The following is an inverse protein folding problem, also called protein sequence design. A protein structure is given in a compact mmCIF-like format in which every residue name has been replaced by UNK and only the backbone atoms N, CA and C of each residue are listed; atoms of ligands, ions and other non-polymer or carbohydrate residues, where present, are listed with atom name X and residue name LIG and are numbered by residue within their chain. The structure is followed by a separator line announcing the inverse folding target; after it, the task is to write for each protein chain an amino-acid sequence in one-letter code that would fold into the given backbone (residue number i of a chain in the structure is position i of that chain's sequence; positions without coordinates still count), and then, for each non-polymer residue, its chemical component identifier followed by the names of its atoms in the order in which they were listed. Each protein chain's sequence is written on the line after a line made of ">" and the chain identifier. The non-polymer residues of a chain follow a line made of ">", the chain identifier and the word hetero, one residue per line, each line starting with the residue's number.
data_IF_368501295151
#
_entry.id   IF_368501295151
#
_cell.length_a   1.000
_cell.length_b   1.000
_cell.length_c   1.000
_cell.angle_alpha   90.00
_cell.angle_beta   90.00
_cell.angle_gamma   90.00
#
_symmetry.space_group_name_H-M   'P 1'
#
loop_
_entity.id
_entity.type
_entity.pdbx_description
1 polymer ?
#
# COMPACT_ATOMS: atom_id res chain seq x y z
N UNK A 1 -8.67 -23.90 13.63
CA UNK A 1 -9.58 -22.76 13.48
C UNK A 1 -9.08 -21.67 14.05
N UNK A 2 -8.28 -21.67 15.42
CA UNK A 2 -8.02 -20.89 16.48
C UNK A 2 -7.34 -19.67 15.73
N UNK A 3 -6.13 -19.88 14.55
CA UNK A 3 -4.93 -18.91 13.95
C UNK A 3 -5.89 -18.11 12.95
N UNK A 4 -6.91 -18.87 12.30
CA UNK A 4 -7.81 -18.09 11.43
C UNK A 4 -9.14 -16.74 12.42
N UNK A 5 -9.48 -17.12 13.58
CA UNK A 5 -9.98 -16.37 14.42
C UNK A 5 -9.70 -15.18 14.80
N UNK A 6 -8.16 -15.58 15.13
CA UNK A 6 -7.23 -14.16 15.37
C UNK A 6 -6.65 -13.24 14.38
N UNK A 7 -6.99 -13.50 13.13
CA UNK A 7 -6.30 -12.69 12.08
C UNK A 7 -7.27 -12.21 11.53
N UNK A 8 -8.96 -12.62 11.79
CA UNK A 8 -10.03 -11.85 11.35
C UNK A 8 -10.15 -10.99 12.48
N UNK A 9 -10.39 -11.11 13.84
CA UNK A 9 -10.10 -10.50 15.04
C UNK A 9 -9.33 -8.98 14.57
N UNK A 10 -7.90 -9.69 14.40
CA UNK A 10 -6.87 -8.61 14.14
C UNK A 10 -7.29 -7.36 12.97
N UNK A 11 -7.75 -8.50 11.82
CA UNK A 11 -7.87 -7.11 10.70
C UNK A 11 -9.05 -6.43 10.80
N UNK A 12 -9.79 -6.69 11.45
CA UNK A 12 -11.72 -6.42 12.12
C UNK A 12 -11.06 -4.93 13.25
N UNK A 13 -10.18 -5.15 14.31
CA UNK A 13 -9.52 -4.06 14.80
C UNK A 13 -8.77 -3.04 13.89
N UNK A 14 -7.61 -3.79 13.15
CA UNK A 14 -7.10 -2.83 12.87
C UNK A 14 -7.66 -1.39 11.59
N UNK A 15 -8.99 -2.29 11.10
CA UNK A 15 -9.68 -1.30 10.37
C UNK A 15 -10.53 -0.50 11.22
N UNK A 16 -11.10 -0.93 12.31
CA UNK A 16 -11.83 -0.05 13.38
C UNK A 16 -10.71 1.12 13.61
N UNK A 17 -9.29 0.81 13.78
CA UNK A 17 -8.60 1.68 14.45
C UNK A 17 -8.21 2.67 12.85
N UNK A 18 -7.99 2.44 12.02
CA UNK A 18 -7.86 2.92 10.42
C UNK A 18 -9.30 4.11 10.31
N UNK A 19 -10.39 3.57 10.72
CA UNK A 19 -11.56 4.15 10.34
C UNK A 19 -11.67 5.34 11.08
N UNK A 20 -10.88 5.40 12.72
CA UNK A 20 -11.00 6.07 14.00
C UNK A 20 -9.98 6.77 13.80
N UNK A 21 -8.84 6.63 13.02
CA UNK A 21 -7.71 7.55 12.75
C UNK A 21 -8.35 8.67 11.47
N UNK A 22 -9.34 8.70 10.38
CA UNK A 22 -9.71 8.93 9.40
C UNK A 22 -10.62 9.80 9.67
N UNK A 23 -12.12 9.40 10.07
CA UNK A 23 -13.22 10.03 10.71
C UNK A 23 -12.43 11.08 11.86
N UNK A 24 -11.65 11.01 13.03
CA UNK A 24 -10.44 12.11 13.77
C UNK A 24 -10.31 13.37 12.58
N UNK A 25 -9.47 12.57 11.79
CA UNK A 25 -8.64 13.85 10.70
C UNK A 25 -9.95 14.21 10.36
N UNK A 26 -11.10 13.73 9.36
CA UNK A 26 -12.14 14.91 8.56
C UNK A 26 -12.61 15.70 9.71
N UNK A 27 -12.84 15.12 11.08
CA UNK A 27 -13.65 16.69 11.68
C UNK A 27 -12.85 16.95 12.18
N UNK A 28 -11.62 17.17 12.82
CA UNK A 28 -10.74 18.17 13.20
C UNK A 28 -10.13 19.23 11.84
N UNK A 29 -9.65 18.28 10.76
CA UNK A 29 -8.84 19.33 9.85
C UNK A 29 -9.75 19.44 8.56
N UNK A 30 -10.59 19.03 8.48
CA UNK A 30 -11.24 18.77 6.88
C UNK A 30 -12.53 19.85 7.05
N UNK A 31 -13.70 19.86 8.18
CA UNK A 31 -14.53 20.26 8.11
C UNK A 31 -14.53 21.41 9.04
N UNK A 32 -13.90 22.10 9.56
CA UNK A 32 -13.72 23.76 10.40
C UNK A 32 -12.98 24.45 8.89
N UNK A 33 -12.88 23.95 7.98
CA UNK A 33 -11.82 24.62 6.48
C UNK A 33 -12.86 24.53 5.44
N UNK A 34 -14.01 24.03 5.85
CA UNK A 34 -14.62 23.89 4.78
C UNK A 34 -14.36 23.04 3.38
N UNK A 35 -13.02 22.28 3.93
CA UNK A 35 -12.30 21.21 3.33
C UNK A 35 -13.38 20.20 2.22
N UNK A 36 -12.87 19.75 1.11
CA UNK A 36 -13.06 18.44 0.88
C UNK A 36 -12.58 17.08 0.66
N UNK A 37 -13.15 16.19 1.30
CA UNK A 37 -12.53 14.82 0.75
C UNK A 37 -12.25 13.98 -0.46
N UNK A 38 -11.51 13.07 -0.78
CA UNK A 38 -12.17 12.46 -1.96
C UNK A 38 -12.71 10.83 -2.10
N UNK A 39 -13.29 10.75 -3.18
CA UNK A 39 -14.25 9.09 -2.46
C UNK A 39 -15.38 9.82 -2.73
N UNK A 40 -16.51 8.81 -2.14
CA UNK A 40 -17.58 9.27 -1.56
C UNK A 40 -17.78 10.05 -0.58
N UNK A 41 -16.72 9.69 0.29
CA UNK A 41 -16.96 10.40 1.20
C UNK A 41 -16.69 12.69 1.16
N UNK A 42 -16.04 12.48 -0.24
CA UNK A 42 -16.13 14.01 -0.62
C UNK A 42 -17.50 14.30 -1.07
N UNK A 43 -18.01 13.45 -1.68
CA UNK A 43 -19.44 13.74 -2.03
C UNK A 43 -20.40 13.74 -0.88
N UNK A 44 -20.22 13.10 0.23
CA UNK A 44 -20.71 12.93 1.31
C UNK A 44 -20.83 14.29 2.08
N UNK A 45 -19.36 15.17 2.46
CA UNK A 45 -18.89 16.32 2.63
C UNK A 45 -19.88 17.04 1.53
N UNK A 46 -19.65 17.24 0.78
CA UNK A 46 -20.28 18.07 -0.48
C UNK A 46 -22.23 18.18 0.22
N UNK A 47 -22.45 17.48 0.30
CA UNK A 47 -24.15 17.07 0.50
C UNK A 47 -24.37 17.30 2.05
N UNK A 48 -23.17 17.15 3.02
CA UNK A 48 -23.09 17.80 4.34
C UNK A 48 -23.29 19.25 4.54
N UNK A 49 -22.42 20.24 3.64
CA UNK A 49 -22.84 21.29 3.22
C UNK A 49 -24.02 22.52 3.14
N UNK A 50 -24.78 20.98 1.93
CA UNK A 50 -25.50 21.59 1.73
C UNK A 50 -26.88 21.54 2.30
N UNK A 51 -26.98 20.29 3.09
CA UNK A 51 -28.29 19.99 3.53
C UNK A 51 -28.25 19.86 5.47
N UNK A 52 -26.96 20.42 5.84
CA UNK A 52 -26.52 19.71 7.45
C UNK A 52 -27.01 18.40 7.57
N UNK A 53 -26.94 17.58 7.05
CA UNK A 53 -27.02 16.33 7.33
C UNK A 53 -25.72 15.46 8.01
N UNK A 54 -25.04 14.70 8.68
CA UNK A 54 -24.13 14.08 8.70
C UNK A 54 -23.39 13.58 7.85
N UNK A 55 -21.99 14.00 7.84
CA UNK A 55 -21.38 13.09 6.85
C UNK A 55 -21.34 11.41 6.88
N UNK A 56 -20.88 11.14 8.40
CA UNK A 56 -20.94 9.42 8.37
C UNK A 56 -22.53 8.80 7.93
N UNK A 57 -23.60 9.83 7.82
CA UNK A 57 -24.72 9.29 7.21
C UNK A 57 -25.20 9.64 5.88
N UNK A 58 -24.21 10.56 4.99
CA UNK A 58 -24.83 10.77 3.55
C UNK A 58 -23.49 9.49 3.14
N UNK A 59 -22.30 9.09 3.86
CA UNK A 59 -21.56 8.31 3.22
C UNK A 59 -21.94 7.35 3.46
N UNK A 60 -22.91 6.53 3.99
CA UNK A 60 -23.88 5.44 4.45
C UNK A 60 -25.13 5.74 3.00
N UNK A 61 -25.73 6.16 2.88
CA UNK A 61 -26.80 6.78 1.89
C UNK A 61 -25.99 6.34 0.35
N UNK A 62 -24.99 6.75 0.40
CA UNK A 62 -24.74 6.84 -0.88
C UNK A 62 -23.74 5.70 -1.27
N UNK A 63 -23.24 4.83 -0.43
CA UNK A 63 -22.86 3.27 -0.43
C UNK A 63 -23.92 2.80 -0.40
N UNK A 64 -25.14 2.43 -0.68
CA UNK A 64 -26.31 2.12 -0.66
C UNK A 64 -26.37 1.12 -1.68
N UNK A 65 -26.20 1.96 -3.39
CA UNK A 65 -26.48 1.66 -4.27
C UNK A 65 -24.92 0.91 -4.86
N UNK A 66 -23.51 1.18 -4.22
CA UNK A 66 -22.71 0.88 -4.58
C UNK A 66 -22.75 -0.66 -3.94
N UNK A 67 -22.80 -1.00 -2.79
CA UNK A 67 -23.24 -2.37 -2.21
C UNK A 67 -24.28 -3.19 -3.29
N UNK A 68 -25.25 -2.70 -3.67
CA UNK A 68 -26.29 -3.33 -4.70
C UNK A 68 -25.26 -3.89 -5.96
N UNK A 69 -24.16 -2.39 -6.52
CA UNK A 69 -23.33 -2.91 -7.78
C UNK A 69 -22.42 -4.01 -7.59
N UNK A 70 -21.71 -4.36 -6.28
CA UNK A 70 -20.94 -4.49 -5.66
C UNK A 70 -21.01 -6.10 -5.72
N UNK A 71 -22.59 -6.05 -4.70
CA UNK A 71 -23.12 -7.38 -4.63
C UNK A 71 -23.50 -8.55 -6.20
N UNK A 72 -23.78 -7.53 -7.35
CA UNK A 72 -24.57 -8.15 -8.09
C UNK A 72 -23.12 -8.66 -8.80
N UNK A 73 -21.91 -7.52 -8.90
CA UNK A 73 -21.15 -7.46 -10.03
C UNK A 73 -19.40 -8.42 -9.34
N UNK A 74 -19.15 -8.12 -8.05
CA UNK A 74 -17.77 -8.60 -7.65
C UNK A 74 -18.25 -10.05 -6.50
N UNK A 75 -19.51 -10.24 -5.73
CA UNK A 75 -19.88 -11.33 -5.02
C UNK A 75 -19.65 -10.56 -3.76
N UNK A 76 -20.44 -11.71 -2.87
CA UNK A 76 -20.71 -11.59 -1.43
C UNK A 76 -19.74 -11.17 -1.04
N UNK A 77 -18.61 -11.70 -0.40
CA UNK A 77 -17.24 -11.82 -0.03
C UNK A 77 -17.04 -10.32 0.20
N UNK A 78 -16.57 -9.83 -1.42
CA UNK A 78 -16.23 -8.02 -1.28
C UNK A 78 -17.05 -7.38 -0.52
N UNK A 79 -18.24 -7.72 -0.94
CA UNK A 79 -19.51 -6.42 -0.02
C UNK A 79 -19.51 -6.69 1.38
N UNK A 80 -19.55 -8.40 2.06
CA UNK A 80 -19.04 -7.82 3.50
C UNK A 80 -17.89 -7.31 4.02
N UNK A 81 -17.30 -7.34 3.47
CA UNK A 81 -15.63 -6.81 3.74
C UNK A 81 -15.82 -5.10 3.86
N UNK A 82 -16.47 -4.82 2.74
CA UNK A 82 -16.59 -3.25 2.20
C UNK A 82 -18.05 -3.15 3.07
N UNK A 83 -18.76 -3.19 3.40
CA UNK A 83 -19.91 -2.98 4.25
C UNK A 83 -19.53 -2.69 5.67
N UNK A 84 -18.28 -3.72 6.38
CA UNK A 84 -18.28 -3.36 7.82
C UNK A 84 -17.14 -1.99 7.54
N UNK A 85 -16.29 -1.98 7.04
CA UNK A 85 -15.64 -0.89 6.58
C UNK A 85 -15.98 0.62 6.37
N UNK A 86 -17.25 0.59 5.85
CA UNK A 86 -17.94 1.77 5.77
C UNK A 86 -18.69 2.25 6.71
N UNK A 87 -19.29 0.84 7.65
CA UNK A 87 -20.02 1.12 8.98
C UNK A 87 -19.90 1.71 9.89
N UNK A 88 -17.94 1.03 9.96
CA UNK A 88 -16.79 1.44 10.97
C UNK A 88 -16.74 3.04 10.64
N UNK A 89 -16.67 3.49 9.30
CA UNK A 89 -16.23 4.60 9.04
C UNK A 89 -17.02 5.73 9.42
N UNK A 90 -18.63 5.57 8.87
CA UNK A 90 -19.33 6.44 9.44
C UNK A 90 -19.89 6.54 10.86
N UNK A 91 -19.62 5.69 11.50
CA UNK A 91 -19.76 5.62 12.84
C UNK A 91 -18.59 6.64 13.30
N UNK A 92 -17.30 6.04 12.80
CA UNK A 92 -16.36 6.70 13.84
C UNK A 92 -16.38 8.92 13.13
N UNK A 93 -16.75 9.26 12.11
CA UNK A 93 -16.51 10.32 11.71
C UNK A 93 -18.30 10.41 12.48
N UNK A 94 -18.89 9.85 12.61
CA UNK A 94 -21.06 10.71 13.08
C UNK A 94 -19.65 10.96 15.39
N UNK A 95 -18.98 10.06 15.65
CA UNK A 95 -18.94 9.51 16.88
C UNK A 95 -17.58 11.01 17.45
N UNK A 96 -16.84 11.51 16.30
CA UNK A 96 -15.88 12.50 16.04
C UNK A 96 -16.35 14.06 16.27
N UNK A 97 -17.37 13.67 15.63
CA UNK A 97 -17.96 15.22 15.34
C UNK A 97 -17.91 16.54 15.98
N UNK A 98 -17.63 16.44 17.30
CA UNK A 98 -17.22 16.98 18.67
C UNK A 98 -16.27 17.55 18.05
N UNK A 99 -14.50 17.28 17.72
CA UNK A 99 -13.59 17.98 17.44
C UNK A 99 -13.42 19.06 16.07
N UNK A 100 -14.45 19.55 15.36
CA UNK A 100 -15.08 20.15 14.29
C UNK A 100 -15.10 21.47 15.05
N UNK A 101 -15.60 21.30 15.90
CA UNK A 101 -15.52 22.78 16.81
C UNK A 101 -14.46 23.10 17.36
N UNK A 102 -13.68 22.77 17.70
CA UNK A 102 -12.12 23.02 18.57
C UNK A 102 -11.16 23.22 16.92
N UNK A 103 -11.20 24.18 16.74
CA UNK A 103 -9.79 24.92 15.78
C UNK A 103 -8.82 25.01 15.91
N UNK A 104 -8.33 23.57 16.04
CA UNK A 104 -6.75 23.38 16.24
C UNK A 104 -5.73 24.51 15.54
N UNK A 105 -5.97 24.35 14.15
CA UNK A 105 -4.90 24.94 13.10
C UNK A 105 -5.79 25.83 12.28
N UNK A 106 -5.45 27.23 12.64
CA UNK A 106 -6.09 28.41 11.68
C UNK A 106 -5.45 28.37 10.79
N UNK A 107 -4.84 28.24 9.98
CA UNK A 107 -4.20 28.35 8.67
C UNK A 107 -4.91 26.99 8.10
N UNK A 108 -5.83 27.34 6.53
CA UNK A 108 -6.61 26.29 5.73
C UNK A 108 -5.27 25.28 5.22
N UNK A 109 -4.01 26.10 5.04
CA UNK A 109 -3.08 24.80 4.21
C UNK A 109 -2.21 24.41 5.19
N UNK A 110 -1.78 24.44 6.22
CA UNK A 110 -1.58 23.62 7.18
C UNK A 110 -2.75 22.77 7.66
N UNK A 111 -4.04 22.94 7.73
CA UNK A 111 -4.95 22.40 8.21
C UNK A 111 -5.29 21.16 6.58
N UNK A 112 -4.87 21.74 5.42
CA UNK A 112 -4.97 20.62 4.29
C UNK A 112 -3.88 19.40 4.63
N UNK A 113 -3.01 19.81 4.68
CA UNK A 113 -1.78 19.44 5.11
C UNK A 113 -1.87 17.91 6.07
N UNK A 114 -2.14 18.27 7.32
CA UNK A 114 -2.81 17.21 8.52
C UNK A 114 -4.06 16.49 7.99
N UNK A 115 -4.76 17.15 7.35
CA UNK A 115 -6.17 16.10 6.61
C UNK A 115 -5.31 15.40 6.20
N UNK A 116 -4.55 15.36 4.86
CA UNK A 116 -3.82 14.42 4.14
C UNK A 116 -3.17 13.13 4.62
N UNK A 117 -2.59 14.11 5.98
CA UNK A 117 -1.31 13.20 6.86
C UNK A 117 -2.39 12.45 7.53
N UNK A 118 -3.46 12.76 8.40
CA UNK A 118 -4.52 11.66 9.41
C UNK A 118 -5.11 10.77 8.57
N UNK A 119 -5.46 11.42 7.13
CA UNK A 119 -6.68 10.33 6.64
C UNK A 119 -6.05 9.77 5.81
N UNK A 120 -4.23 9.92 5.45
CA UNK A 120 -3.96 9.06 4.59
C UNK A 120 -3.77 7.85 5.30
N UNK A 121 -3.18 7.78 6.61
CA UNK A 121 -2.63 7.18 7.71
C UNK A 121 -3.77 6.38 8.21
N UNK A 122 -4.65 6.55 8.50
CA UNK A 122 -5.79 5.97 8.68
C UNK A 122 -6.38 5.23 8.01
N UNK A 123 -6.77 5.72 6.76
CA UNK A 123 -6.89 4.50 4.85
C UNK A 123 -6.42 3.80 4.43
N UNK A 124 -4.48 4.14 4.68
CA UNK A 124 -3.45 2.97 4.91
C UNK A 124 -3.69 1.75 5.52
N UNK A 125 -3.67 2.04 6.87
CA UNK A 125 -3.82 0.96 7.53
C UNK A 125 -4.82 0.25 7.40
N UNK A 126 -6.18 0.60 7.29
CA UNK A 126 -7.31 -0.34 6.52
C UNK A 126 -6.91 -0.66 5.28
N UNK A 127 -6.07 -0.74 4.02
CA UNK A 127 -6.00 -0.75 2.86
C UNK A 127 -4.84 -1.87 2.90
N UNK A 128 -4.02 -1.75 4.10
CA UNK A 128 -2.80 -2.73 4.30
C UNK A 128 -3.09 -4.29 5.12
N UNK A 129 -4.66 -4.16 5.84
CA UNK A 129 -5.20 -5.39 6.58
C UNK A 129 -6.05 -5.93 5.44
N UNK A 130 -6.11 -5.62 4.18
CA UNK A 130 -7.19 -6.27 2.92
C UNK A 130 -8.18 -5.31 3.49
N UNK A 131 -8.54 -4.61 4.00
CA UNK A 131 -10.00 -3.83 4.18
C UNK A 131 -10.01 -3.19 3.29
N UNK A 132 -11.47 -2.62 3.43
CA UNK A 132 -11.66 -1.35 2.16
C UNK A 132 -13.05 -0.69 3.10
N UNK A 133 -13.73 0.49 2.63
CA UNK A 133 -14.19 1.03 3.90
C UNK A 133 -15.66 1.81 2.90
N UNK A 134 -15.63 1.19 1.44
CA UNK A 134 -16.49 1.63 0.34
C UNK A 134 -16.07 2.22 -0.38
N UNK A 135 -17.11 3.47 -1.12
CA UNK A 135 -16.47 4.12 -1.30
C UNK A 135 -16.25 4.23 -3.09
N UNK A 136 -15.08 4.49 -3.67
CA UNK A 136 -15.01 4.55 -5.00
C UNK A 136 -14.30 3.05 -5.43
N UNK A 137 -14.25 2.37 -4.63
CA UNK A 137 -12.84 1.08 -4.84
C UNK A 137 -13.52 0.10 -5.25
N UNK A 138 -14.97 -0.06 -5.11
CA UNK A 138 -15.86 -1.38 -5.65
C UNK A 138 -15.85 -0.93 -7.06
N UNK A 139 -16.75 0.57 -7.39
CA UNK A 139 -16.65 0.93 -8.38
C UNK A 139 -15.56 0.61 -10.08
N UNK A 140 -14.28 1.46 -8.91
CA UNK A 140 -12.99 1.25 -9.87
C UNK A 140 -12.98 -0.44 -10.39
N UNK A 141 -13.39 -1.36 -9.23
CA UNK A 141 -13.06 -2.86 -9.34
C UNK A 141 -14.04 -3.25 -10.44
N UNK A 142 -15.58 -2.80 -10.24
CA UNK A 142 -15.88 -3.35 -11.87
C UNK A 142 -15.34 -2.73 -13.30
N UNK A 143 -15.69 -1.32 -13.17
CA UNK A 143 -14.91 -0.84 -14.51
C UNK A 143 -13.83 -1.70 -15.00
N UNK A 144 -12.82 -1.91 -13.83
CA UNK A 144 -11.78 -2.46 -14.56
C UNK A 144 -11.83 -3.99 -14.60
N UNK A 145 -12.38 -4.63 -14.57
CA UNK A 145 -13.57 -6.06 -14.98
C UNK A 145 -13.98 -6.07 -16.53
N UNK A 146 -15.00 -4.69 -16.39
CA UNK A 146 -15.12 -4.40 -18.08
C UNK A 146 -14.78 -3.92 -18.94
N UNK A 147 -13.45 -2.84 -18.50
CA UNK A 147 -12.53 -2.20 -19.56
C UNK A 147 -11.67 -2.60 -19.00
N UNK A 148 -10.83 -2.91 -18.37
CA UNK A 148 -9.87 -3.55 -18.43
C UNK A 148 -8.51 -2.20 -18.02
N UNK A 149 -9.15 -1.01 -17.72
CA UNK A 149 -8.53 0.26 -17.12
C UNK A 149 -8.02 0.18 -15.89
N UNK A 150 -6.98 0.87 -15.93
CA UNK A 150 -6.37 1.13 -14.40
C UNK A 150 -7.00 1.73 -13.25
N UNK A 151 -7.23 0.88 -11.73
CA UNK A 151 -8.13 1.06 -10.61
C UNK A 151 -7.68 2.78 -10.60
N UNK A 152 -6.23 3.29 -10.76
CA UNK A 152 -5.94 4.74 -10.22
C UNK A 152 -6.45 5.55 -11.03
N UNK A 153 -6.49 5.43 -12.67
CA UNK A 153 -6.97 6.39 -13.36
C UNK A 153 -8.81 6.77 -13.07
N UNK A 154 -9.50 5.39 -12.90
CA UNK A 154 -11.11 5.56 -12.81
C UNK A 154 -11.15 6.59 -11.38
N UNK A 155 -10.26 6.09 -10.78
CA UNK A 155 -10.53 6.53 -9.24
C UNK A 155 -9.67 8.76 -9.55
N UNK A 156 -9.15 8.84 -10.31
CA UNK A 156 -8.39 10.06 -10.54
C UNK A 156 -9.57 10.76 -11.24
N UNK A 157 -10.20 10.66 -11.82
CA UNK A 157 -11.44 10.73 -13.02
C UNK A 157 -12.45 10.94 -11.80
N UNK A 158 -12.93 10.66 -11.51
CA UNK A 158 -13.84 10.67 -10.67
C UNK A 158 -13.63 11.63 -9.53
N UNK A 159 -12.56 11.72 -8.77
CA UNK A 159 -12.30 12.74 -7.99
C UNK A 159 -12.08 13.79 -8.54
N UNK A 160 -11.39 13.66 -9.82
CA UNK A 160 -11.52 15.36 -10.63
C UNK A 160 -13.08 15.67 -10.34
N UNK A 161 -14.20 14.61 -11.34
CA UNK A 161 -15.29 15.00 -11.37
C UNK A 161 -15.64 15.77 -9.94
N UNK A 162 -15.88 15.18 -9.03
CA UNK A 162 -16.03 15.75 -6.89
C UNK A 162 -15.54 16.61 -7.25
N UNK A 163 -14.60 17.05 -6.97
CA UNK A 163 -13.77 18.41 -6.90
C UNK A 163 -14.56 19.83 -7.61
N UNK A 164 -14.56 19.39 -9.02
CA UNK A 164 -15.21 20.33 -10.19
C UNK A 164 -16.70 20.36 -9.56
N UNK A 165 -17.09 19.37 -9.05
CA UNK A 165 -18.41 20.07 -8.53
C UNK A 165 -18.44 21.00 -7.38
N UNK A 166 -17.54 20.49 -6.58
CA UNK A 166 -17.39 20.83 -5.14
C UNK A 166 -16.84 22.79 -5.41
N UNK A 167 -16.36 23.05 -6.60
CA UNK A 167 -16.09 24.37 -6.58
C UNK A 167 -17.49 24.97 -6.38
N UNK A 168 -18.52 24.60 -6.84
CA UNK A 168 -20.01 25.43 -6.84
C UNK A 168 -20.77 25.65 -5.71
N UNK A 169 -19.92 24.77 -4.14
CA UNK A 169 -20.54 24.72 -2.91
C UNK A 169 -19.16 25.24 -1.91
N UNK A 170 -17.90 24.98 -1.93
CA UNK A 170 -17.03 25.16 -0.95
C UNK A 170 -16.23 26.30 -1.68
N UNK A 171 -16.20 26.79 -3.44
CA UNK A 171 -15.37 27.53 -3.75
C UNK A 171 -13.92 27.33 -4.47
N UNK A 172 -13.29 28.01 -5.23
CA UNK A 172 -12.27 27.38 -6.10
C UNK A 172 -11.38 27.25 -4.47
N UNK A 173 -11.55 28.22 -3.78
CA UNK A 173 -9.84 28.58 -2.96
C UNK A 173 -9.75 27.20 -2.32
N UNK A 174 -11.16 26.84 -1.59
CA UNK A 174 -10.96 25.75 -0.83
C UNK A 174 -11.07 24.64 -1.35
N UNK A 175 -11.51 24.29 -2.94
CA UNK A 175 -10.50 23.05 -3.59
C UNK A 175 -9.42 23.05 -3.77
N UNK A 176 -9.06 24.14 -4.45
CA UNK A 176 -7.38 24.26 -4.45
C UNK A 176 -6.14 24.13 -3.36
N UNK A 177 -6.68 24.37 -1.98
CA UNK A 177 -6.09 24.15 -0.89
C UNK A 177 -6.32 22.42 -0.71
N UNK A 178 -7.54 21.87 -1.05
CA UNK A 178 -8.35 20.61 -0.96
C UNK A 178 -7.01 19.56 -1.56
N UNK A 179 -6.65 20.23 -2.79
CA UNK A 179 -6.21 19.45 -3.75
C UNK A 179 -4.61 18.82 -3.28
N UNK A 180 -4.29 19.72 -2.07
CA UNK A 180 -2.72 19.69 -1.82
C UNK A 180 -2.87 18.64 -0.61
N UNK A 181 -4.06 18.36 -0.25
CA UNK A 181 -4.76 17.21 1.11
C UNK A 181 -4.51 15.92 0.59
N UNK A 182 -5.45 15.99 -0.85
CA UNK A 182 -5.22 14.98 -1.76
C UNK A 182 -3.92 14.20 -2.28
N UNK A 183 -3.21 15.23 -2.60
CA UNK A 183 -1.52 14.41 -2.72
C UNK A 183 -1.24 14.24 -1.78
N UNK A 184 -0.72 14.76 -0.50
CA UNK A 184 -0.64 14.06 0.37
C UNK A 184 -0.95 13.01 1.36
N UNK A 185 -2.42 13.13 0.77
CA UNK A 185 -2.99 11.59 1.40
C UNK A 185 -2.66 10.57 0.37
N UNK A 186 -2.14 10.77 -0.85
CA UNK A 186 -1.91 9.79 -1.50
C UNK A 186 -0.65 9.04 -1.66
N UNK A 187 0.40 10.26 -0.80
CA UNK A 187 1.46 9.70 -0.67
C UNK A 187 1.54 8.65 0.72
N UNK A 188 0.75 9.39 1.70
CA UNK A 188 1.16 8.71 2.78
C UNK A 188 0.33 7.30 2.83
N UNK A 189 -0.79 7.03 2.12
CA UNK A 189 -1.76 6.33 2.15
C UNK A 189 -0.63 5.20 1.48
N UNK A 190 0.09 5.16 0.58
CA UNK A 190 1.01 4.67 -0.49
C UNK A 190 2.29 3.97 0.56
N UNK A 191 2.36 4.52 1.28
CA UNK A 191 3.77 4.45 2.08
C UNK A 191 3.26 3.76 3.20
N UNK A 192 2.26 4.08 3.97
CA UNK A 192 1.81 3.20 4.69
C UNK A 192 1.31 1.77 4.64
N UNK A 193 0.27 1.66 3.22
CA UNK A 193 -0.03 0.29 2.81
C UNK A 193 1.41 -0.36 2.23
N UNK A 194 2.62 -0.17 1.32
CA UNK A 194 3.72 -0.12 1.18
C UNK A 194 4.51 -0.92 2.45
N UNK A 195 4.47 0.00 3.39
CA UNK A 195 5.01 -0.25 4.82
C UNK A 195 6.89 0.20 4.60
N UNK A 196 7.56 -0.48 5.20
CA UNK A 196 9.13 -0.11 5.22
C UNK A 196 9.58 -1.46 4.38
N UNK A 197 8.68 -2.22 4.15
CA UNK A 197 9.09 -3.58 3.62
C UNK A 197 9.37 -3.38 2.46
N UNK A 198 9.52 -2.48 1.49
CA UNK A 198 10.27 -2.10 0.77
C UNK A 198 11.14 -3.16 -0.25
N UNK A 199 11.40 -3.75 -1.25
CA UNK A 199 12.35 -4.82 -1.71
C UNK A 199 12.78 -4.28 -2.91
N UNK A 200 14.08 -4.35 -3.09
CA UNK A 200 15.30 -3.73 -4.13
C UNK A 200 15.91 -5.07 -4.72
N UNK A 201 15.80 -5.22 -5.73
CA UNK A 201 16.46 -5.67 -7.10
C UNK A 201 17.69 -5.48 -7.06
N UNK A 202 19.33 -6.00 -7.02
CA UNK A 202 20.24 -5.46 -7.57
C UNK A 202 20.78 -6.34 -8.54
N UNK A 203 21.15 -5.64 -10.09
CA UNK A 203 21.74 -6.46 -10.92
C UNK A 203 23.13 -5.83 -10.58
N UNK A 204 24.42 -7.01 -10.60
CA UNK A 204 25.71 -6.43 -10.62
C UNK A 204 26.54 -7.42 -11.46
N UNK A 205 27.18 -6.38 -12.30
CA UNK A 205 27.85 -6.86 -13.11
C UNK A 205 29.43 -6.77 -12.75
N UNK A 206 30.15 -8.04 -12.85
CA UNK A 206 31.73 -8.29 -12.33
C UNK A 206 32.62 -8.43 -12.70
N UNK A 207 33.13 -9.00 -13.08
CA UNK A 207 33.98 -9.91 -13.68
C UNK A 207 34.71 -10.99 -12.65
N UNK A 208 34.44 -11.05 -11.18
CA UNK A 208 34.46 -11.47 -9.89
C UNK A 208 33.48 -12.41 -9.18
N UNK A 209 32.66 -12.80 -10.23
CA UNK A 209 31.48 -13.34 -9.82
C UNK A 209 31.30 -14.56 -8.83
N UNK A 210 32.16 -15.62 -8.49
CA UNK A 210 32.45 -16.08 -7.31
C UNK A 210 32.68 -15.52 -6.09
N UNK A 211 33.84 -14.66 -6.55
CA UNK A 211 33.76 -13.35 -5.02
C UNK A 211 32.40 -13.50 -4.17
N UNK A 212 32.20 -12.49 -5.50
CA UNK A 212 31.05 -11.55 -4.78
C UNK A 212 29.70 -12.36 -4.65
N UNK A 213 29.30 -13.72 -5.22
CA UNK A 213 28.32 -14.60 -5.12
C UNK A 213 28.48 -14.87 -3.24
N UNK A 214 29.60 -15.30 -3.48
CA UNK A 214 30.13 -15.89 -1.82
C UNK A 214 30.29 -14.85 -0.74
N UNK A 215 30.34 -13.52 -0.92
CA UNK A 215 30.17 -12.43 0.14
C UNK A 215 28.77 -12.04 -0.13
N UNK A 216 28.17 -12.46 -1.38
CA UNK A 216 26.51 -12.18 -0.94
C UNK A 216 25.89 -12.97 -0.02
N UNK A 217 25.95 -14.40 -0.28
CA UNK A 217 25.25 -15.61 0.41
C UNK A 217 26.03 -15.51 1.59
N UNK A 218 27.24 -15.17 2.03
CA UNK A 218 28.07 -15.17 3.38
C UNK A 218 27.75 -14.28 4.48
N UNK A 219 27.99 -13.09 3.82
CA UNK A 219 27.44 -11.87 4.48
C UNK A 219 26.34 -11.32 4.69
N UNK A 220 25.37 -11.18 3.73
CA UNK A 220 24.10 -10.74 3.47
C UNK A 220 23.35 -11.66 3.57
N UNK A 221 23.09 -13.25 4.12
CA UNK A 221 22.13 -14.23 3.85
C UNK A 221 21.41 -14.24 3.16
N UNK A 222 21.32 -13.56 1.75
CA UNK A 222 20.63 -13.85 0.23
C UNK A 222 21.37 -14.70 -0.77
N UNK A 223 20.39 -15.35 -1.53
CA UNK A 223 20.72 -15.93 -2.35
C UNK A 223 21.02 -15.18 -3.93
N UNK A 224 21.85 -15.35 -4.60
CA UNK A 224 21.98 -14.70 -5.63
C UNK A 224 21.57 -15.70 -6.96
N UNK A 225 21.32 -15.11 -8.01
CA UNK A 225 21.17 -15.47 -9.75
C UNK A 225 22.05 -15.24 -10.15
N UNK A 226 22.59 -16.00 -11.22
CA UNK A 226 23.93 -16.08 -12.60
C UNK A 226 23.01 -15.95 -13.67
N UNK A 227 23.14 -14.59 -14.31
CA UNK A 227 22.65 -14.12 -15.91
C UNK A 227 23.54 -14.33 -16.77
N UNK A 228 23.83 -14.96 -17.86
CA UNK A 228 24.93 -14.83 -18.73
C UNK A 228 24.56 -13.93 -19.58
N UNK A 229 25.40 -12.85 -20.20
CA UNK A 229 25.19 -12.35 -20.92
C UNK A 229 26.74 -11.87 -21.89
N UNK A 230 26.11 -10.67 -22.88
CA UNK A 230 27.50 -10.41 -23.39
C UNK A 230 27.61 -8.99 -23.49
N UNK A 231 28.58 -8.62 -23.49
CA UNK A 231 29.19 -7.11 -23.70
C UNK A 231 28.76 -6.50 -24.81
N UNK A 232 27.67 -5.14 -25.20
CA UNK A 232 27.48 -5.40 -27.06
C UNK A 232 28.51 -4.44 -27.23
N UNK A 233 29.54 -3.77 -26.69
CA UNK A 233 30.30 -2.92 -26.57
C UNK A 233 31.54 -3.75 -27.09
N UNK A 234 31.89 -4.53 -25.75
CA UNK A 234 33.44 -5.04 -26.06
C UNK A 234 33.00 -6.78 -26.51
N UNK A 235 31.96 -7.23 -27.08
CA UNK A 235 31.81 -8.61 -27.11
C UNK A 235 32.80 -9.71 -26.51
N UNK A 236 32.60 -9.18 -25.59
CA UNK A 236 32.97 -10.67 -24.19
C UNK A 236 31.92 -11.13 -23.26
N UNK A 237 32.10 -12.12 -22.99
CA UNK A 237 31.45 -12.66 -22.31
C UNK A 237 31.44 -11.81 -20.86
N UNK A 238 30.17 -11.36 -20.12
CA UNK A 238 29.77 -10.94 -18.59
C UNK A 238 28.69 -11.42 -18.22
N UNK A 239 29.02 -11.87 -16.95
CA UNK A 239 28.13 -12.27 -16.14
C UNK A 239 27.71 -10.90 -15.28
N UNK A 240 26.36 -11.36 -15.12
CA UNK A 240 25.26 -10.55 -14.45
C UNK A 240 24.70 -11.29 -12.59
N UNK A 241 24.86 -10.86 -11.59
CA UNK A 241 24.81 -10.97 -10.82
C UNK A 241 23.54 -10.84 -9.96
N UNK A 242 22.37 -11.11 -10.13
CA UNK A 242 21.08 -10.96 -9.29
C UNK A 242 20.73 -11.12 -8.22
N UNK A 243 20.52 -10.21 -7.21
CA UNK A 243 20.13 -10.31 -5.79
C UNK A 243 18.54 -9.26 -5.52
N UNK A 244 17.70 -10.68 -5.03
CA UNK A 244 17.19 -9.44 -4.15
C UNK A 244 17.04 -9.21 -2.65
N UNK A 245 16.85 -8.26 -2.35
CA UNK A 245 17.01 -7.59 -0.85
C UNK A 245 16.13 -6.53 -0.18
N UNK A 246 15.73 -6.54 1.14
CA UNK A 246 14.97 -5.66 1.83
C UNK A 246 15.77 -4.23 1.84
N UNK A 247 15.14 -2.91 2.15
CA UNK A 247 15.64 -1.71 1.92
C UNK A 247 16.71 -1.77 2.62
N UNK A 248 16.59 -2.50 4.05
CA UNK A 248 18.11 -1.83 4.88
C UNK A 248 18.73 -2.95 4.99
N UNK A 249 18.97 -3.98 3.99
CA UNK A 249 20.31 -4.58 3.46
C UNK A 249 20.85 -3.96 2.42
N UNK A 250 20.55 -2.76 1.45
CA UNK A 250 20.70 -2.59 0.47
C UNK A 250 22.75 -1.75 0.74
N UNK A 251 22.59 -0.91 2.21
CA UNK A 251 23.91 -0.33 2.07
C UNK A 251 25.00 -1.73 2.51
N UNK A 252 24.42 -2.57 3.12
CA UNK A 252 25.47 -3.66 3.56
C UNK A 252 25.93 -4.44 2.56
N UNK A 253 24.58 -4.81 1.17
CA UNK A 253 25.07 -4.99 0.28
C UNK A 253 26.31 -4.55 -0.90
N UNK A 254 25.80 -3.04 -0.97
CA UNK A 254 26.87 -2.13 -1.57
C UNK A 254 28.14 -2.45 -1.02
N UNK A 255 28.76 -2.31 0.36
CA UNK A 255 29.75 -2.41 1.35
C UNK A 255 30.84 -3.42 0.71
N UNK A 256 29.86 -5.01 1.09
CA UNK A 256 30.14 -6.20 0.64
C UNK A 256 30.39 -6.45 -0.33
N UNK A 257 30.13 -6.20 -1.47
CA UNK A 257 30.30 -5.70 -2.98
C UNK A 257 31.30 -5.20 -3.40
N UNK A 258 31.78 -3.92 -3.08
CA UNK A 258 32.82 -3.17 -3.44
C UNK A 258 34.08 -3.36 -2.54
N UNK A 259 34.17 -4.15 -1.69
CA UNK A 259 34.71 -5.05 -1.21
C UNK A 259 35.24 -5.87 -2.03
N UNK A 260 34.61 -6.84 -2.65
CA UNK A 260 35.04 -8.18 -3.07
C UNK A 260 35.31 -7.89 -4.22
N UNK A 261 34.52 -6.18 -5.17
CA UNK A 261 35.12 -6.11 -6.59
C UNK A 261 34.97 -4.36 -6.56
N UNK A 262 35.98 -3.92 -6.59
CA UNK A 262 36.07 -2.47 -6.26
C UNK A 262 35.96 -1.52 -7.65
N UNK A 263 35.93 -2.65 -8.73
CA UNK A 263 35.38 -2.18 -10.51
C UNK A 263 34.16 -2.59 -10.52
N UNK A 264 33.30 -2.69 -9.80
CA UNK A 264 31.48 -3.49 -10.29
C UNK A 264 31.00 -2.52 -10.22
N UNK A 265 29.92 -2.88 -11.24
CA UNK A 265 28.94 -2.03 -11.84
C UNK A 265 27.82 -2.67 -11.38
N UNK A 266 27.46 -1.75 -10.40
CA UNK A 266 25.56 -2.20 -9.40
C UNK A 266 25.00 -1.18 -10.08
N UNK A 267 23.56 -1.80 -10.53
CA UNK A 267 21.98 -1.06 -10.50
C UNK A 267 21.11 -1.88 -9.95
N UNK A 268 20.65 -1.08 -8.87
CA UNK A 268 19.39 -1.12 -7.87
C UNK A 268 18.19 -0.82 -8.51
N UNK A 269 16.77 -1.54 -8.75
CA UNK A 269 16.14 -0.78 -8.61
C UNK A 269 14.66 -1.60 -7.38
N UNK A 270 13.49 -0.63 -7.90
CA UNK A 270 12.59 -1.14 -7.16
C UNK A 270 11.78 -2.66 -7.89
N UNK A 271 11.45 -3.42 -6.90
CA UNK A 271 10.80 -4.63 -7.25
C UNK A 271 9.16 -4.60 -6.47
N UNK A 272 8.63 -4.28 -7.80
CA UNK A 272 6.75 -4.28 -7.31
C UNK A 272 6.41 -5.43 -6.25
N UNK A 273 7.09 -6.87 -6.40
CA UNK A 273 6.39 -7.76 -5.62
C UNK A 273 7.76 -8.62 -5.37
N UNK A 274 8.23 -9.34 -4.47
CA UNK A 274 8.91 -10.14 -4.42
C UNK A 274 8.53 -11.72 -3.79
N UNK A 275 7.75 -12.60 -4.33
CA UNK A 275 7.23 -13.82 -3.91
C UNK A 275 8.38 -15.28 -3.50
N UNK A 276 8.57 -15.87 -2.45
CA UNK A 276 9.53 -16.91 -2.40
C UNK A 276 9.68 -16.84 -0.60
N UNK A 277 11.01 -17.72 -0.25
CA UNK A 277 11.52 -18.12 0.77
C UNK A 277 12.64 -17.07 0.94
N UNK A 278 12.09 -16.92 2.52
CA UNK A 278 13.13 -15.81 3.47
C UNK A 278 12.24 -14.13 2.86
N UNK A 279 11.12 -14.10 2.10
CA UNK A 279 11.02 -12.81 1.74
C UNK A 279 9.22 -12.95 2.14
N UNK A 280 8.15 -13.78 1.76
CA UNK A 280 6.47 -13.87 2.08
C UNK A 280 6.82 -15.49 2.72
N UNK A 281 7.60 -15.90 2.21
CA UNK A 281 7.52 -17.39 3.00
C UNK A 281 8.44 -17.57 4.06
N UNK A 282 8.22 -18.05 5.24
CA UNK A 282 9.34 -18.28 6.36
C UNK A 282 10.47 -19.29 5.49
N UNK A 283 12.00 -19.62 5.74
CA UNK A 283 13.01 -20.01 5.61
C UNK A 283 12.30 -21.58 5.72
N UNK A 284 12.55 -22.55 5.62
CA UNK A 284 11.93 -23.84 5.84
C UNK A 284 13.38 -24.43 6.58
N UNK A 285 13.18 -25.20 7.64
CA UNK A 285 14.29 -25.47 8.24
C UNK A 285 14.76 -26.72 7.40
N UNK A 286 15.97 -26.82 7.45
CA UNK A 286 16.85 -27.79 6.98
C UNK A 286 16.57 -29.26 6.97
N UNK A 287 16.45 -29.44 7.39
CA UNK A 287 15.50 -30.99 8.22
C UNK A 287 14.30 -31.40 6.81
N UNK A 288 13.49 -30.39 7.21
CA UNK A 288 12.31 -30.19 6.74
C UNK A 288 12.35 -29.86 5.09
N UNK A 289 13.04 -29.03 4.69
CA UNK A 289 13.55 -29.23 3.35
C UNK A 289 14.31 -30.53 2.41
N UNK A 290 15.18 -31.45 3.48
CA UNK A 290 16.09 -32.77 3.08
C UNK A 290 14.78 -33.56 3.20
N UNK A 291 13.55 -33.63 3.95
CA UNK A 291 12.41 -34.23 3.82
C UNK A 291 11.49 -34.24 2.69
N UNK A 292 11.37 -32.88 2.17
CA UNK A 292 10.17 -32.65 1.06
C UNK A 292 11.07 -32.84 -0.50
N UNK A 293 12.26 -32.74 -0.21
CA UNK A 293 13.31 -32.99 -1.57
C UNK A 293 13.23 -34.77 -1.28
N UNK A 294 13.05 -35.35 -0.39
CA UNK A 294 13.68 -36.76 -0.43
C UNK A 294 11.66 -37.61 -0.62
N UNK A 295 10.75 -36.49 -0.30
CA UNK A 295 9.68 -36.44 -0.64
C UNK A 295 8.88 -36.95 -2.59
N UNK A 296 9.80 -35.90 -3.09
CA UNK A 296 10.13 -35.46 -4.71
C UNK A 296 9.18 -34.21 -4.28
N UNK A 297 8.77 -33.68 -3.78
CA UNK A 297 7.70 -32.40 -3.50
C UNK A 297 8.68 -31.35 -4.36
N UNK A 298 9.93 -30.91 -3.90
CA UNK A 298 11.12 -29.94 -4.29
C UNK A 298 12.09 -30.42 -5.12
N UNK A 299 12.97 -30.34 -5.96
CA UNK A 299 13.64 -30.41 -6.81
C UNK A 299 14.97 -30.48 -6.26
N UNK A 300 15.61 -31.63 -6.75
CA UNK A 300 16.79 -31.98 -5.95
C UNK A 300 17.97 -31.06 -6.05
N UNK A 301 17.89 -29.97 -6.91
CA UNK A 301 18.98 -29.22 -7.34
C UNK A 301 18.54 -27.68 -6.48
N UNK A 302 17.44 -27.28 -5.72
CA UNK A 302 17.35 -26.63 -5.24
C UNK A 302 18.30 -26.20 -3.56
N UNK A 303 19.48 -26.21 -4.14
CA UNK A 303 20.20 -25.61 -2.80
C UNK A 303 20.40 -24.20 -2.38
N UNK A 304 19.24 -24.42 -1.41
CA UNK A 304 19.25 -23.29 0.16
C UNK A 304 20.29 -23.68 0.37
N UNK A 305 21.35 -22.74 0.87
CA UNK A 305 22.37 -22.50 1.50
C UNK A 305 21.88 -21.83 2.47
N UNK A 306 21.72 -22.41 3.70
CA UNK A 306 21.59 -22.05 4.97
C UNK A 306 22.49 -22.41 5.74
N UNK A 307 23.38 -21.32 6.04
CA UNK A 307 24.61 -21.17 7.09
C UNK A 307 23.75 -21.20 8.72
N UNK A 308 23.49 -22.26 9.33
CA UNK A 308 23.47 -21.57 10.84
C UNK A 308 24.54 -21.06 11.37
N UNK A 309 23.71 -19.42 11.95
CA UNK A 309 24.21 -18.69 12.69
C UNK A 309 23.50 -19.14 13.75
N UNK A 310 24.79 -19.79 14.88
CA UNK A 310 24.77 -19.72 16.15
C UNK A 310 24.57 -17.94 16.73
#
# INVERSE_FOLDING_TARGET
>A
MFAKYKAVVYQCLMVAVGCAIFGAGIDTFVLPHKLVSTGISGVGLILYYVTGLSVGSWNMILNIPIFWAAWKWLGTRVVVKTLYGTLMLSWMIDLFDFLQYDIIIKDPLLSSMMAGITTGVGLGIVYRVGGNTGGLDPIALIVRKYYGLQMGSINSAINCAILLAAVGVVGLEAVAVTLISVYVYTIITNKVVIGFNQRKVAFIITYRTDDVCECIINKVGRGATIIEGVGAYTRTPKNIVMVAVNLLQVNKLKEVIEEADPNVFILITDAQEVIGQGFTRPILPTEVTNQLKAQGTIAQDATAVVTDNK
#
